data_IF_597429950158
#
_entry.id   IF_597429950158
#
_cell.length_a   1.000
_cell.length_b   1.000
_cell.length_c   1.000
_cell.angle_alpha   90.00
_cell.angle_beta   90.00
_cell.angle_gamma   90.00
#
_symmetry.space_group_name_H-M   'P 1'
#
loop_
_entity.id
_entity.type
_entity.pdbx_description
1 polymer ?
#
# COMPACT_ATOMS: atom_id res chain seq x y z
N UNK A 1 -11.44 5.54 7.69
CA UNK A 1 -12.16 6.65 6.87
C UNK A 1 -13.31 6.55 5.66
N UNK A 2 -14.68 6.63 5.70
CA UNK A 2 -15.42 6.71 4.19
C UNK A 2 -15.64 7.60 3.84
N UNK A 3 -16.02 8.19 2.76
CA UNK A 3 -16.23 9.74 2.18
C UNK A 3 -17.56 8.73 0.90
N UNK A 4 -18.40 9.84 0.94
CA UNK A 4 -19.31 9.83 -0.51
C UNK A 4 -19.53 10.88 -1.16
N UNK A 5 -18.68 11.08 -2.38
CA UNK A 5 -18.59 12.22 -3.02
C UNK A 5 -17.99 12.83 -2.60
N UNK A 6 -16.95 12.69 -1.50
CA UNK A 6 -15.85 13.97 -1.09
C UNK A 6 -16.33 14.15 0.10
N UNK A 7 -17.63 13.78 0.74
CA UNK A 7 -17.99 14.13 2.30
C UNK A 7 -18.00 12.92 2.92
N UNK A 8 -17.26 13.21 4.14
CA UNK A 8 -17.00 11.90 4.99
C UNK A 8 -18.35 12.03 5.79
N UNK A 9 -18.21 10.58 5.97
CA UNK A 9 -19.40 10.13 6.80
C UNK A 9 -19.37 9.48 7.91
N UNK A 10 -19.42 10.18 9.27
CA UNK A 10 -19.34 8.92 10.47
C UNK A 10 -20.53 8.42 11.43
N UNK A 11 -19.92 7.23 11.95
CA UNK A 11 -20.82 6.91 12.40
C UNK A 11 -21.05 6.99 13.96
N UNK A 12 -22.01 6.89 13.92
CA UNK A 12 -22.31 7.21 15.58
C UNK A 12 -22.57 5.64 16.23
N UNK A 13 -23.08 5.72 18.02
CA UNK A 13 -22.99 4.52 18.34
C UNK A 13 -24.13 4.05 19.32
N UNK A 14 -24.96 3.00 19.32
CA UNK A 14 -26.01 2.62 20.50
C UNK A 14 -25.34 2.38 21.48
N UNK A 15 -25.88 2.25 22.68
CA UNK A 15 -25.24 1.80 23.91
C UNK A 15 -24.95 0.64 23.58
N UNK A 16 -25.60 -0.63 22.59
CA UNK A 16 -24.88 -1.97 22.72
C UNK A 16 -23.97 -1.96 21.56
N UNK A 17 -23.50 -0.65 20.80
CA UNK A 17 -22.52 -0.80 20.26
C UNK A 17 -22.46 -0.83 18.69
N UNK A 18 -23.86 -1.60 18.66
CA UNK A 18 -24.22 -1.16 16.91
C UNK A 18 -24.58 0.12 16.56
N UNK A 19 -24.00 0.35 15.09
CA UNK A 19 -23.90 1.81 14.47
C UNK A 19 -25.31 2.65 13.88
N UNK A 20 -25.10 3.56 14.67
CA UNK A 20 -25.98 4.39 13.60
C UNK A 20 -25.26 5.25 12.80
N UNK A 21 -26.08 5.08 11.69
CA UNK A 21 -25.52 5.70 10.08
C UNK A 21 -26.17 6.96 9.67
N UNK A 22 -26.42 7.87 9.49
CA UNK A 22 -27.41 8.90 8.93
C UNK A 22 -26.87 9.65 7.30
N UNK A 23 -27.36 8.90 6.54
CA UNK A 23 -26.51 9.53 5.08
C UNK A 23 -27.90 10.51 4.27
N UNK A 24 -28.24 11.03 3.98
CA UNK A 24 -29.17 12.00 2.64
C UNK A 24 -28.38 11.65 1.65
N UNK A 25 -29.37 10.58 0.70
CA UNK A 25 -28.62 10.60 -0.73
C UNK A 25 -29.35 11.43 -1.66
N UNK A 26 -28.17 12.54 -2.03
CA UNK A 26 -28.82 12.83 -2.95
C UNK A 26 -29.30 12.18 -4.16
N UNK A 27 -30.42 12.89 -5.11
CA UNK A 27 -31.13 12.24 -6.30
C UNK A 27 -29.34 12.75 -7.17
N UNK A 28 -28.62 11.58 -7.63
CA UNK A 28 -27.96 10.98 -8.31
C UNK A 28 -28.08 9.58 -9.24
N UNK A 29 -27.32 10.25 -10.47
CA UNK A 29 -26.86 8.41 -11.04
C UNK A 29 -26.34 7.60 -10.91
N UNK A 30 -24.90 8.40 -10.05
CA UNK A 30 -23.59 7.85 -9.83
C UNK A 30 -23.24 8.55 -8.18
N UNK A 31 -22.93 7.22 -7.30
CA UNK A 31 -22.36 7.68 -6.77
C UNK A 31 -20.85 7.47 -6.36
N UNK A 32 -19.86 8.04 -5.60
CA UNK A 32 -18.19 7.48 -5.34
C UNK A 32 -18.15 7.00 -3.87
N UNK A 33 -18.14 5.96 -3.40
CA UNK A 33 -17.70 5.84 -2.40
C UNK A 33 -15.96 5.32 -2.29
N UNK A 34 -15.51 6.63 -1.46
CA UNK A 34 -14.05 6.54 -1.20
C UNK A 34 -13.69 5.80 0.47
N UNK A 35 -13.17 4.98 0.12
CA UNK A 35 -12.58 3.74 1.39
C UNK A 35 -10.86 3.67 1.60
N UNK A 36 -10.48 5.00 2.45
CA UNK A 36 -9.70 4.88 3.15
C UNK A 36 -9.43 4.42 4.82
N UNK A 37 -8.41 2.73 4.78
CA UNK A 37 -8.74 1.98 5.04
C UNK A 37 -8.41 2.14 6.79
N UNK A 38 -8.91 2.16 8.04
CA UNK A 38 -8.61 2.50 9.28
C UNK A 38 -8.67 1.08 10.35
N UNK A 39 -9.53 0.71 9.93
CA UNK A 39 -10.20 -0.70 11.05
C UNK A 39 -11.71 -1.45 10.45
N UNK A 40 -11.33 -2.59 11.09
CA UNK A 40 -12.46 -3.90 9.91
C UNK A 40 -13.45 -3.71 10.09
N UNK A 41 -14.59 -2.59 11.55
CA UNK A 41 -15.32 -1.76 11.53
C UNK A 41 -16.12 -0.96 10.08
N UNK A 42 -15.21 -0.62 9.20
CA UNK A 42 -15.03 0.33 7.99
C UNK A 42 -15.78 -0.68 7.42
N UNK A 43 -15.55 -2.04 7.19
CA UNK A 43 -15.96 -3.03 6.61
C UNK A 43 -17.90 -2.87 6.54
N UNK A 44 -18.24 -2.78 7.53
CA UNK A 44 -19.65 -2.52 7.57
C UNK A 44 -20.54 -1.61 7.25
N UNK A 45 -19.50 -0.51 8.04
CA UNK A 45 -20.11 0.65 8.05
C UNK A 45 -20.48 0.96 6.31
N UNK A 46 -19.19 0.45 5.28
CA UNK A 46 -18.77 0.19 3.61
C UNK A 46 -21.06 -0.73 3.26
N UNK A 47 -20.64 -1.85 4.09
CA UNK A 47 -21.99 -2.57 2.96
C UNK A 47 -23.15 -1.83 3.80
N UNK A 48 -22.63 -1.12 4.59
CA UNK A 48 -24.36 -0.63 5.10
C UNK A 48 -25.03 1.16 4.51
N UNK A 49 -23.57 1.42 4.20
CA UNK A 49 -24.16 2.33 3.20
C UNK A 49 -24.39 2.13 1.20
N UNK A 50 -23.99 0.99 1.08
CA UNK A 50 -23.60 0.86 -0.07
C UNK A 50 -25.09 0.49 -0.89
N UNK A 51 -25.53 -1.02 0.58
CA UNK A 51 -26.70 -1.28 0.10
C UNK A 51 -27.74 0.04 0.48
N UNK A 52 -27.87 0.91 1.41
CA UNK A 52 -28.88 2.28 1.48
C UNK A 52 -28.94 2.95 -0.04
N UNK A 53 -27.44 3.19 -0.53
CA UNK A 53 -27.54 3.87 -2.10
C UNK A 53 -28.16 3.00 -3.21
N UNK A 54 -27.99 1.74 -2.46
CA UNK A 54 -28.57 0.99 -4.10
C UNK A 54 -30.10 0.52 -3.58
N UNK A 55 -30.96 0.54 -2.26
CA UNK A 55 -31.95 1.05 -1.84
C UNK A 55 -32.72 2.25 -2.47
N UNK A 56 -31.78 3.39 -2.33
CA UNK A 56 -32.32 4.95 -3.00
C UNK A 56 -32.35 4.79 -4.47
N UNK A 57 -32.22 3.70 -5.15
CA UNK A 57 -31.98 4.21 -6.72
C UNK A 57 -30.95 4.12 -7.16
N UNK A 58 -29.73 4.76 -6.63
CA UNK A 58 -28.22 4.83 -7.15
C UNK A 58 -27.98 3.25 -8.09
N UNK A 59 -28.30 3.59 -9.22
CA UNK A 59 -27.77 2.71 -10.29
C UNK A 59 -26.26 2.36 -10.38
N UNK A 60 -25.09 3.76 -10.64
CA UNK A 60 -23.73 3.45 -10.41
C UNK A 60 -23.20 3.20 -9.31
N UNK A 61 -22.25 3.00 -8.82
CA UNK A 61 -21.40 3.44 -7.30
C UNK A 61 -20.15 2.93 -7.42
N UNK A 62 -19.29 3.58 -7.54
CA UNK A 62 -18.02 3.09 -7.67
C UNK A 62 -17.18 2.78 -6.63
N UNK A 63 -16.39 1.79 -6.45
CA UNK A 63 -15.29 2.21 -4.76
C UNK A 63 -14.14 2.51 -5.03
N UNK A 64 -13.73 3.92 -4.63
CA UNK A 64 -12.26 3.85 -4.62
C UNK A 64 -11.46 3.14 -3.03
N UNK A 65 -10.81 2.41 -3.21
CA UNK A 65 -10.03 1.53 -2.21
C UNK A 65 -8.71 1.34 -1.99
N UNK A 66 -7.99 2.29 -2.06
CA UNK A 66 -6.39 2.27 -2.59
C UNK A 66 -5.73 1.70 -1.76
N UNK A 67 -5.75 1.05 -0.18
CA UNK A 67 -5.13 -0.06 -0.13
C UNK A 67 -5.90 -0.71 0.21
N UNK A 68 -6.12 -2.39 -0.33
CA UNK A 68 -6.61 -3.56 -0.06
C UNK A 68 -6.15 -4.17 1.11
N UNK A 69 -7.45 -3.98 2.50
CA UNK A 69 -7.02 -4.90 3.79
C UNK A 69 -7.39 -6.80 3.44
N UNK A 70 -6.27 -6.84 4.12
CA UNK A 70 -6.17 -8.93 4.10
C UNK A 70 -5.77 -8.74 2.82
N UNK A 71 -4.80 -8.09 1.96
CA UNK A 71 -3.97 -8.31 0.78
C UNK A 71 -2.77 -9.37 1.17
N UNK A 72 -2.13 -8.99 2.14
CA UNK A 72 -1.22 -10.10 3.00
C UNK A 72 -1.45 -11.33 3.00
N UNK A 73 -2.63 -11.91 3.01
CA UNK A 73 -2.92 -13.27 3.36
C UNK A 73 -4.14 -13.76 2.22
N UNK A 74 -3.03 -13.82 1.14
CA UNK A 74 -3.71 -13.83 -0.22
C UNK A 74 -3.35 -15.66 -0.40
N UNK A 75 -2.88 -16.60 0.37
CA UNK A 75 -2.74 -18.16 0.12
C UNK A 75 -2.67 -18.58 1.31
N UNK A 76 -3.11 -20.31 0.81
CA UNK A 76 -2.78 -21.03 1.85
C UNK A 76 -1.63 -21.72 1.92
N UNK A 77 -0.81 -21.55 2.78
CA UNK A 77 0.41 -22.02 3.42
C UNK A 77 0.66 -23.39 4.03
N UNK A 78 0.03 -23.56 4.34
CA UNK A 78 -0.42 -24.38 5.71
C UNK A 78 -1.74 -24.78 6.25
N UNK A 79 -2.43 -25.79 6.69
CA UNK A 79 -3.75 -26.24 6.89
C UNK A 79 -4.97 -25.78 7.19
N UNK A 80 -3.92 -25.28 8.84
CA UNK A 80 -4.45 -23.75 9.53
C UNK A 80 -4.13 -22.28 9.01
N UNK A 81 -4.01 -22.37 7.61
CA UNK A 81 -4.16 -21.07 7.53
C UNK A 81 -5.43 -20.36 6.51
N UNK A 82 -6.45 -19.37 7.00
CA UNK A 82 -7.10 -18.76 6.44
C UNK A 82 -7.13 -17.85 5.56
N UNK A 83 -7.77 -18.06 3.97
CA UNK A 83 -7.39 -17.25 2.87
C UNK A 83 -8.52 -15.68 2.73
N UNK A 84 -7.78 -15.52 3.97
CA UNK A 84 -8.78 -13.78 4.62
C UNK A 84 -9.01 -13.08 3.17
N UNK A 85 -7.81 -12.73 2.42
CA UNK A 85 -8.11 -11.92 1.18
C UNK A 85 -9.56 -12.51 0.22
N UNK A 86 -9.28 -13.72 0.24
CA UNK A 86 -10.20 -14.20 -0.56
C UNK A 86 -11.49 -14.06 -0.21
N UNK A 87 -11.58 -14.06 0.87
CA UNK A 87 -13.38 -14.09 1.79
C UNK A 87 -13.91 -12.70 1.99
N UNK A 88 -12.76 -12.06 1.66
CA UNK A 88 -12.69 -10.38 1.93
C UNK A 88 -13.00 -9.92 0.39
N UNK A 89 -12.51 -10.64 -0.52
CA UNK A 89 -12.65 -9.90 -1.84
C UNK A 89 -14.27 -10.59 -1.88
N UNK A 90 -14.96 -11.44 -1.76
CA UNK A 90 -16.11 -12.12 -2.02
C UNK A 90 -17.58 -11.07 -1.29
N UNK A 91 -17.10 -10.46 -0.42
CA UNK A 91 -17.85 -9.61 0.68
C UNK A 91 -17.77 -8.15 -0.53
N UNK A 92 -16.56 -7.70 -0.89
CA UNK A 92 -16.37 -6.62 -2.36
C UNK A 92 -17.55 -6.63 -3.05
N UNK A 93 -17.26 -7.96 -3.70
CA UNK A 93 -18.00 -8.44 -4.98
C UNK A 93 -19.15 -8.37 -4.45
N UNK A 94 -20.17 -9.07 -3.85
CA UNK A 94 -21.76 -9.07 -3.53
C UNK A 94 -22.05 -7.38 -3.32
N UNK A 95 -21.26 -6.44 -3.06
CA UNK A 95 -22.00 -5.42 -3.00
C UNK A 95 -22.14 -4.74 -4.41
N UNK A 96 -21.59 -5.18 -5.15
CA UNK A 96 -22.35 -4.76 -6.56
C UNK A 96 -21.54 -3.50 -7.19
N UNK A 97 -20.62 -3.27 -6.87
CA UNK A 97 -19.81 -1.93 -7.63
C UNK A 97 -19.69 -1.78 -8.71
N UNK A 98 -20.46 -1.01 -9.58
CA UNK A 98 -19.60 -0.58 -10.93
C UNK A 98 -18.57 -0.47 -11.19
N UNK A 99 -17.43 -0.01 -10.62
CA UNK A 99 -15.50 -0.46 -10.79
C UNK A 99 -15.70 -0.13 -9.01
N UNK A 100 -14.61 -1.00 -9.24
CA UNK A 100 -13.39 -1.05 -7.85
C UNK A 100 -12.10 -0.60 -8.01
N UNK A 101 -11.78 0.73 -7.47
CA UNK A 101 -10.19 1.31 -7.97
C UNK A 101 -9.51 0.89 -6.73
N UNK A 102 -8.20 0.28 -6.99
CA UNK A 102 -6.99 0.02 -6.35
C UNK A 102 -6.09 0.57 -6.54
N UNK A 103 -4.79 0.48 -5.50
CA UNK A 103 -3.53 0.86 -6.13
C UNK A 103 -2.57 0.38 -5.00
N UNK A 104 -2.06 -0.47 -6.59
CA UNK A 104 -0.59 -0.81 -6.13
C UNK A 104 -0.91 -2.32 -4.62
N UNK A 105 -1.74 -3.32 -5.56
CA UNK A 105 -1.83 -4.28 -4.46
C UNK A 105 -1.34 -5.27 -4.37
N UNK A 106 -0.92 -6.23 -3.09
CA UNK A 106 0.03 -6.69 -2.23
C UNK A 106 0.53 -7.83 -4.08
N UNK A 107 -0.15 -8.29 -4.51
CA UNK A 107 -0.48 -9.38 -5.32
C UNK A 107 -1.36 -9.80 -6.59
N UNK A 108 -0.88 -10.05 -7.65
CA UNK A 108 -2.02 -10.46 -8.69
C UNK A 108 -3.08 -11.37 -8.58
N UNK A 109 -3.08 -11.66 -7.09
CA UNK A 109 -4.33 -12.65 -6.41
C UNK A 109 -5.85 -11.37 -6.13
N UNK A 110 -4.98 -10.15 -6.05
CA UNK A 110 -5.87 -8.98 -5.59
C UNK A 110 -7.27 -8.69 -6.57
N UNK A 111 -6.62 -8.67 -7.66
CA UNK A 111 -7.17 -8.29 -8.98
C UNK A 111 -7.69 -9.56 -9.28
N UNK A 112 -7.01 -10.73 -9.12
CA UNK A 112 -8.10 -11.87 -10.06
C UNK A 112 -9.00 -12.32 -8.99
N UNK A 113 -9.25 -11.86 -7.73
CA UNK A 113 -10.84 -12.11 -7.04
C UNK A 113 -11.54 -10.83 -7.21
N UNK A 114 -11.24 -9.72 -7.20
CA UNK A 114 -11.83 -8.64 -7.41
C UNK A 114 -12.74 -8.54 -8.70
N UNK A 115 -13.89 -8.61 -9.00
CA UNK A 115 -14.97 -8.26 -10.31
C UNK A 115 -14.45 -6.63 -10.45
N UNK A 116 -14.58 -6.31 -11.46
CA UNK A 116 -14.83 -5.08 -12.43
C UNK A 116 -13.06 -4.33 -11.55
N UNK A 117 -12.21 -4.58 -11.01
CA UNK A 117 -11.57 -3.69 -10.72
C UNK A 117 -10.28 -2.98 -11.60
N UNK A 118 -10.49 -2.09 -11.24
CA UNK A 118 -8.93 -1.09 -12.04
C UNK A 118 -8.01 -0.30 -10.80
N UNK A 119 -6.95 -0.83 -11.21
CA UNK A 119 -5.83 -0.87 -10.92
C UNK A 119 -5.02 0.72 -11.40
N UNK A 120 -4.84 1.61 -10.44
CA UNK A 120 -4.61 2.80 -10.36
C UNK A 120 -3.06 2.44 -10.65
N UNK A 121 -2.60 3.40 -11.91
CA UNK A 121 -1.19 3.54 -11.79
C UNK A 121 -0.54 4.28 -10.66
N UNK A 122 0.68 3.42 -10.57
CA UNK A 122 1.63 3.58 -9.23
C UNK A 122 3.25 4.57 -9.51
N UNK A 123 2.95 4.61 -11.10
CA UNK A 123 4.49 5.09 -12.18
C UNK A 123 4.08 6.70 -10.94
N UNK A 124 3.80 7.35 -11.26
CA UNK A 124 4.00 8.83 -10.83
C UNK A 124 3.73 9.30 -9.56
N UNK A 125 3.47 7.95 -8.26
CA UNK A 125 3.82 8.55 -7.41
C UNK A 125 5.67 7.87 -7.30
N UNK A 126 5.84 7.29 -7.72
CA UNK A 126 7.33 6.79 -7.34
C UNK A 126 8.23 8.08 -8.51
N UNK A 127 7.98 8.34 -9.36
CA UNK A 127 8.33 9.10 -10.34
C UNK A 127 9.06 10.38 -9.21
N UNK A 128 7.38 10.79 -8.60
CA UNK A 128 8.02 12.33 -7.91
C UNK A 128 8.64 12.01 -6.49
N UNK A 129 8.76 10.35 -6.17
CA UNK A 129 9.75 10.04 -5.13
C UNK A 129 11.21 9.94 -5.45
N UNK A 130 11.26 9.53 -6.94
CA UNK A 130 12.50 9.63 -7.57
C UNK A 130 13.11 11.22 -7.53
N UNK A 131 11.98 12.09 -8.19
CA UNK A 131 12.14 13.41 -8.00
C UNK A 131 12.95 13.90 -7.31
N UNK A 132 11.69 14.01 -5.90
CA UNK A 132 12.66 14.47 -4.28
C UNK A 132 13.44 13.90 -3.88
N UNK A 133 14.12 12.55 -4.21
CA UNK A 133 14.93 12.51 -3.69
C UNK A 133 16.53 12.40 -4.22
N UNK A 134 16.33 13.07 -5.45
CA UNK A 134 17.43 13.60 -6.37
C UNK A 134 18.22 12.55 -6.49
N UNK A 135 17.85 11.15 -6.52
CA UNK A 135 18.42 10.19 -7.51
C UNK A 135 18.55 10.35 -9.16
N UNK A 136 19.69 9.88 -9.53
CA UNK A 136 20.09 9.47 -11.07
C UNK A 136 20.45 8.38 -11.76
N UNK A 137 19.62 8.08 -12.82
CA UNK A 137 20.35 6.81 -13.76
C UNK A 137 21.87 6.79 -13.74
N UNK A 138 22.41 7.82 -14.11
CA UNK A 138 23.69 7.49 -14.74
C UNK A 138 24.45 7.24 -13.60
N UNK A 139 24.59 6.81 -12.35
CA UNK A 139 24.93 6.86 -10.89
C UNK A 139 24.44 6.73 -9.83
N UNK A 140 22.78 6.15 -9.91
CA UNK A 140 22.72 6.14 -8.29
C UNK A 140 21.51 4.75 -9.27
N UNK A 141 20.51 4.20 -7.91
CA UNK A 141 19.99 2.89 -8.27
C UNK A 141 18.96 2.97 -7.22
N UNK A 142 17.96 1.77 -8.17
CA UNK A 142 16.93 1.55 -7.70
C UNK A 142 17.09 0.49 -6.71
N UNK A 143 16.78 -0.10 -5.42
CA UNK A 143 16.88 -1.22 -5.03
C UNK A 143 15.47 -2.05 -4.66
N UNK A 144 15.09 -3.14 -4.83
CA UNK A 144 13.88 -3.65 -4.59
C UNK A 144 14.54 -4.69 -3.60
N UNK A 145 13.52 -4.94 -2.26
CA UNK A 145 13.91 -5.81 -1.12
C UNK A 145 13.63 -7.14 -1.51
N UNK A 146 13.14 -7.30 -2.73
CA UNK A 146 13.20 -9.17 -2.74
C UNK A 146 12.31 -8.92 -4.27
N UNK A 147 12.37 -10.12 -4.66
CA UNK A 147 12.50 -10.83 -6.21
C UNK A 147 10.61 -10.38 -6.68
N UNK A 148 9.63 -10.44 -5.90
CA UNK A 148 8.51 -9.86 -6.21
C UNK A 148 8.35 -8.89 -6.26
N UNK A 149 8.64 -7.77 -5.87
CA UNK A 149 8.77 -6.08 -5.90
C UNK A 149 9.87 -5.99 -6.86
N UNK A 150 10.84 -6.48 -7.46
CA UNK A 150 11.73 -6.64 -8.78
C UNK A 150 10.50 -6.66 -9.48
N UNK A 151 10.33 -7.78 -10.22
CA UNK A 151 8.84 -8.16 -10.90
C UNK A 151 8.09 -7.22 -11.12
N UNK A 152 7.25 -6.73 -10.36
CA UNK A 152 6.23 -5.48 -10.14
C UNK A 152 7.43 -4.27 -10.60
N UNK A 153 7.99 -3.74 -10.38
CA UNK A 153 8.70 -2.31 -10.76
C UNK A 153 9.45 -2.19 -11.98
N UNK A 154 10.40 -3.48 -11.64
CA UNK A 154 11.54 -3.36 -13.14
C UNK A 154 11.65 -2.92 -14.32
N UNK A 155 10.52 -3.33 -14.70
CA UNK A 155 9.74 -2.85 -16.29
C UNK A 155 9.15 -1.42 -15.96
N UNK A 156 8.87 -1.04 -15.33
CA UNK A 156 8.10 0.81 -15.49
C UNK A 156 9.21 2.00 -15.15
N UNK A 157 10.59 1.41 -14.72
CA UNK A 157 11.55 2.31 -14.29
C UNK A 157 12.59 1.65 -15.24
N UNK A 158 13.28 2.55 -16.30
CA UNK A 158 14.52 3.26 -16.90
C UNK A 158 15.78 3.18 -16.10
N UNK A 159 16.03 2.50 -14.63
CA UNK A 159 17.26 2.81 -13.51
C UNK A 159 17.88 1.52 -13.79
N UNK A 160 19.19 1.44 -13.38
CA UNK A 160 20.11 0.56 -12.81
C UNK A 160 19.43 0.42 -11.59
N UNK A 161 19.49 -1.04 -11.53
CA UNK A 161 19.14 -1.64 -10.26
C UNK A 161 19.74 -2.62 -9.67
N UNK A 162 19.06 -3.87 -8.54
CA UNK A 162 19.55 -4.28 -7.80
C UNK A 162 18.57 -5.00 -6.64
N UNK A 163 18.30 -5.92 -6.41
CA UNK A 163 17.13 -6.56 -5.34
C UNK A 163 18.19 -7.40 -4.28
N UNK A 164 17.29 -7.96 -3.25
CA UNK A 164 17.32 -8.42 -2.09
C UNK A 164 17.23 -9.89 -2.45
N UNK A 165 17.94 -10.95 -2.10
CA UNK A 165 17.67 -12.37 -1.90
C UNK A 165 18.04 -13.10 -0.15
N UNK A 166 16.20 -13.05 0.24
CA UNK A 166 16.51 -12.89 1.87
C UNK A 166 17.19 -14.26 2.09
N UNK A 167 18.08 -14.68 2.79
CA UNK A 167 18.85 -15.87 3.62
C UNK A 167 17.66 -16.51 4.90
N UNK A 168 16.95 -16.96 5.02
CA UNK A 168 15.89 -17.14 6.07
C UNK A 168 16.32 -18.94 6.57
N UNK A 169 16.21 -18.72 8.00
CA UNK A 169 16.51 -19.86 8.70
C UNK A 169 15.10 -20.94 8.46
N UNK A 170 15.89 -22.28 7.85
CA UNK A 170 14.74 -23.00 7.72
C UNK A 170 13.82 -23.09 8.70
N UNK A 171 14.26 -23.64 10.05
CA UNK A 171 13.32 -23.74 11.71
C UNK A 171 12.39 -22.96 11.91
N UNK A 172 13.08 -21.31 11.98
CA UNK A 172 12.53 -20.41 12.46
C UNK A 172 11.49 -19.43 11.49
N UNK A 173 12.44 -19.43 10.24
CA UNK A 173 11.61 -18.81 8.84
C UNK A 173 12.42 -17.42 9.37
N UNK A 174 13.37 -16.99 10.33
CA UNK A 174 13.44 -15.66 10.31
C UNK A 174 14.90 -14.96 9.72
N UNK A 175 14.92 -13.60 9.40
CA UNK A 175 15.94 -13.54 8.43
C UNK A 175 17.01 -13.21 8.85
N UNK A 176 17.92 -14.55 8.74
CA UNK A 176 19.67 -14.75 8.88
C UNK A 176 20.45 -13.84 8.11
N UNK A 177 19.95 -13.30 6.83
CA UNK A 177 20.94 -12.76 5.76
C UNK A 177 20.11 -11.58 4.91
N UNK A 178 20.78 -11.04 3.99
CA UNK A 178 20.66 -10.46 2.70
C UNK A 178 21.71 -10.85 2.08
N UNK A 179 21.49 -11.11 0.81
CA UNK A 179 22.43 -11.07 -0.49
C UNK A 179 21.84 -9.85 -1.07
N UNK A 180 22.69 -9.78 -2.25
CA UNK A 180 22.53 -8.90 -2.78
C UNK A 180 22.30 -9.23 -4.96
N UNK A 181 21.87 -9.11 -5.54
CA UNK A 181 21.72 -9.67 -6.52
C UNK A 181 21.78 -8.32 -7.72
N UNK A 182 22.18 -7.75 -8.92
CA UNK A 182 21.80 -6.87 -9.78
C UNK A 182 23.23 -5.84 -10.09
N UNK A 183 22.68 -4.68 -10.60
CA UNK A 183 23.71 -4.02 -10.72
C UNK A 183 24.18 -3.46 -9.04
N UNK A 184 25.13 -3.14 -8.71
CA UNK A 184 25.66 -2.54 -7.55
C UNK A 184 27.05 -1.36 -8.34
N UNK A 185 27.38 0.22 -8.73
CA UNK A 185 27.94 0.96 -8.67
C UNK A 185 29.46 0.70 -7.92
N UNK A 186 30.23 0.99 -8.65
CA UNK A 186 31.57 0.61 -7.98
C UNK A 186 31.60 1.93 -6.87
N UNK A 187 31.60 3.11 -7.35
CA UNK A 187 31.81 4.52 -7.36
C UNK A 187 30.89 4.88 -5.88
N UNK A 188 30.32 5.52 -4.75
CA UNK A 188 29.55 6.19 -4.33
C UNK A 188 28.47 6.50 -4.46
N UNK A 189 27.37 5.64 -4.39
CA UNK A 189 25.94 6.10 -5.15
C UNK A 189 24.97 6.41 -4.12
N UNK A 190 24.00 6.77 -4.58
CA UNK A 190 22.39 7.03 -3.92
C UNK A 190 21.57 5.65 -4.30
N UNK A 191 20.96 5.72 -3.20
CA UNK A 191 19.48 4.59 -3.95
C UNK A 191 18.10 4.92 -3.15
N UNK A 192 17.30 4.39 -4.22
CA UNK A 192 15.79 4.56 -3.71
C UNK A 192 15.36 3.06 -3.25
N UNK A 193 14.75 2.64 -2.31
CA UNK A 193 14.06 1.34 -1.88
C UNK A 193 12.69 1.58 -2.32
N UNK A 194 12.01 0.14 -3.29
CA UNK A 194 10.83 0.54 -3.87
C UNK A 194 10.11 -0.86 -3.06
N UNK A 195 8.90 -0.37 -2.82
CA UNK A 195 8.19 -1.46 -2.33
C UNK A 195 6.73 -0.79 -2.44
N UNK A 196 5.65 -2.49 -2.34
CA UNK A 196 4.14 -1.59 -1.82
C UNK A 196 3.88 -1.35 -0.72
N UNK A 197 4.44 -2.08 0.26
CA UNK A 197 3.63 -1.75 2.23
C UNK A 197 4.89 -1.78 2.75
N UNK A 198 4.88 -0.83 3.93
CA UNK A 198 5.60 -1.04 4.99
C UNK A 198 4.77 -1.03 6.03
N UNK A 199 5.20 -1.83 7.45
CA UNK A 199 4.65 -2.03 8.74
C UNK A 199 6.10 -1.29 9.60
N UNK A 200 6.63 -2.03 10.60
CA UNK A 200 7.67 -1.83 11.13
C UNK A 200 8.92 -1.48 10.37
N UNK A 201 8.95 -1.74 8.94
CA UNK A 201 10.15 -1.76 8.48
C UNK A 201 11.71 -2.35 8.34
N UNK A 202 10.69 -3.74 9.29
CA UNK A 202 12.18 -4.00 9.46
C UNK A 202 13.04 -4.79 8.45
N UNK A 203 12.34 -5.18 7.14
CA UNK A 203 13.06 -5.27 5.50
C UNK A 203 13.82 -4.33 4.96
N UNK A 204 13.23 -3.38 5.44
CA UNK A 204 14.07 -2.02 4.68
C UNK A 204 15.31 -1.90 5.40
N UNK A 205 15.27 -1.68 7.04
CA UNK A 205 16.62 -1.80 7.78
C UNK A 205 17.40 -2.38 7.34
N UNK A 206 16.94 -3.90 7.00
CA UNK A 206 18.59 -4.96 6.88
C UNK A 206 19.10 -4.90 5.36
N UNK A 207 18.12 -4.20 4.52
CA UNK A 207 18.40 -3.65 2.88
C UNK A 207 19.47 -2.66 3.12
N UNK A 208 18.63 -1.27 3.78
CA UNK A 208 19.49 -0.43 4.00
C UNK A 208 20.61 -0.66 5.03
N UNK A 209 20.91 -1.90 5.79
CA UNK A 209 22.21 -1.67 6.46
C UNK A 209 23.33 -2.27 5.34
N UNK A 210 22.71 -3.09 4.49
CA UNK A 210 23.48 -4.55 3.40
C UNK A 210 24.19 -3.08 2.09
N UNK A 211 22.89 -1.71 2.07
CA UNK A 211 23.16 -0.98 0.53
C UNK A 211 24.24 -0.15 1.49
N UNK A 212 24.17 0.33 2.63
CA UNK A 212 25.25 1.32 3.16
C UNK A 212 26.79 0.26 3.05
N UNK A 213 26.45 -1.03 3.65
CA UNK A 213 28.03 -1.66 3.46
C UNK A 213 28.72 -1.80 1.80
N UNK A 214 27.55 -1.55 1.17
CA UNK A 214 28.27 -2.11 -0.50
C UNK A 214 28.37 -0.34 -1.17
N UNK A 215 28.49 1.15 -0.11
CA UNK A 215 28.68 1.92 -0.31
C UNK A 215 27.67 2.63 -0.96
N UNK A 216 26.44 2.64 -0.60
CA UNK A 216 25.50 3.90 -0.31
C UNK A 216 25.96 4.94 0.22
N UNK A 217 25.30 6.28 -0.10
CA UNK A 217 25.43 7.76 0.82
C UNK A 217 24.18 7.96 1.09
N UNK A 218 23.27 8.22 0.18
CA UNK A 218 21.99 8.61 0.46
C UNK A 218 20.85 7.06 0.42
N UNK A 219 20.07 6.73 0.99
CA UNK A 219 19.21 5.72 1.22
C UNK A 219 17.68 6.27 1.51
N UNK A 220 16.84 6.48 0.55
CA UNK A 220 15.67 7.16 -0.06
C UNK A 220 14.56 5.59 0.56
N UNK A 221 13.28 5.55 1.08
CA UNK A 221 12.32 4.89 0.72
C UNK A 221 11.43 4.85 0.01
N UNK A 222 10.84 4.34 -0.71
CA UNK A 222 9.34 4.67 -1.04
C UNK A 222 8.60 3.44 -1.04
N UNK A 223 7.64 3.24 -0.20
CA UNK A 223 6.23 2.30 -0.07
C UNK A 223 4.94 3.25 -0.20
N UNK A 224 3.76 2.63 -1.39
CA UNK A 224 3.04 2.64 -1.71
C UNK A 224 1.79 3.05 -0.50
N UNK A 225 1.68 1.82 0.49
CA UNK A 225 1.04 2.01 1.69
C UNK A 225 2.01 1.69 2.40
N UNK A 226 2.05 2.95 3.65
CA UNK A 226 2.37 3.12 5.20
C UNK A 226 2.20 2.72 6.25
N UNK A 227 1.90 2.46 6.88
CA UNK A 227 1.50 1.53 7.97
C UNK A 227 2.10 2.85 9.15
N UNK A 228 1.50 3.39 9.97
CA UNK A 228 1.73 3.94 11.37
C UNK A 228 2.69 3.43 12.30
N UNK A 229 2.76 2.28 12.27
CA UNK A 229 3.48 1.31 13.19
C UNK A 229 5.06 1.53 12.22
N UNK A 230 5.33 2.07 11.44
CA UNK A 230 6.72 2.62 11.03
C UNK A 230 7.35 3.42 12.00
N UNK A 231 6.69 4.34 12.68
CA UNK A 231 7.11 5.29 13.69
C UNK A 231 7.95 4.41 14.70
N UNK A 232 7.06 3.51 15.09
CA UNK A 232 7.75 2.58 15.96
C UNK A 232 9.00 2.25 15.61
N UNK A 233 9.10 1.97 14.22
CA UNK A 233 10.18 1.04 13.99
C UNK A 233 11.52 1.79 13.74
N UNK A 234 12.22 0.43 13.67
CA UNK A 234 14.11 0.91 13.53
C UNK A 234 14.56 1.86 12.37
N UNK A 235 13.72 2.15 11.50
CA UNK A 235 14.20 2.80 10.48
C UNK A 235 13.86 4.49 11.00
N UNK A 236 13.37 4.53 12.17
CA UNK A 236 13.06 5.78 12.54
C UNK A 236 14.36 6.66 13.46
N UNK A 237 15.13 5.36 13.87
CA UNK A 237 16.05 5.66 14.50
C UNK A 237 17.53 6.01 13.46
N UNK A 238 18.14 7.43 14.17
CA UNK A 238 19.66 7.52 13.41
C UNK A 238 19.13 8.02 11.83
N UNK A 239 20.09 8.01 10.97
CA UNK A 239 20.42 8.32 10.15
C UNK A 239 20.54 7.45 8.69
N UNK A 240 20.07 6.05 8.94
CA UNK A 240 20.37 4.80 8.32
C UNK A 240 19.22 5.30 6.69
N UNK A 241 17.92 5.54 6.79
CA UNK A 241 17.50 5.89 5.99
C UNK A 241 16.90 7.81 5.99
N UNK A 242 17.15 8.40 4.73
CA UNK A 242 17.68 10.15 4.65
C UNK A 242 15.75 10.62 4.90
N UNK A 243 15.24 9.96 3.65
CA UNK A 243 13.91 10.21 3.52
C UNK A 243 13.14 8.78 3.42
N UNK A 244 11.12 9.14 3.60
CA UNK A 244 10.49 7.97 3.28
C UNK A 244 9.61 9.15 2.62
N UNK A 245 9.53 8.36 1.45
CA UNK A 245 8.00 8.35 0.41
C UNK A 245 7.12 7.35 0.18
N UNK A 246 5.53 8.50 1.15
CA UNK A 246 4.66 6.97 0.54
C UNK A 246 3.38 8.17 0.08
N UNK A 247 2.53 6.81 -0.18
CA UNK A 247 0.64 7.42 0.00
C UNK A 247 -0.20 8.17 0.83
N UNK A 248 -1.31 8.54 0.66
CA UNK A 248 -1.96 9.16 1.59
C UNK A 248 -3.15 8.01 2.15
N UNK A 249 -2.65 6.43 1.32
CA UNK A 249 -3.21 5.43 1.75
C UNK A 249 -3.68 4.81 2.87
N UNK A 250 -2.88 5.13 3.92
CA UNK A 250 -2.93 4.30 5.34
C UNK A 250 -2.13 5.10 6.48
N UNK A 251 -0.74 6.01 6.09
CA UNK A 251 0.17 6.77 7.07
C UNK A 251 -1.13 8.08 7.47
N UNK A 252 -1.73 8.04 8.73
CA UNK A 252 -2.31 8.73 9.73
C UNK A 252 -1.35 10.14 10.12
N UNK A 253 0.03 9.81 10.64
CA UNK A 253 0.97 10.17 11.63
C UNK A 253 1.67 11.24 10.65
N UNK A 254 1.82 12.37 11.27
CA UNK A 254 2.61 13.17 10.27
C UNK A 254 4.05 12.79 11.01
N UNK A 255 5.41 13.23 10.12
CA UNK A 255 6.48 12.84 10.56
C UNK A 255 7.75 13.42 9.72
N UNK A 256 8.98 14.19 10.12
CA UNK A 256 9.60 15.18 9.73
C UNK A 256 10.21 14.36 8.27
N UNK A 257 11.00 12.81 8.77
CA UNK A 257 11.56 12.18 7.55
C UNK A 257 10.52 11.25 6.62
N UNK A 258 9.21 11.99 7.11
CA UNK A 258 8.12 11.12 5.78
C UNK A 258 7.54 12.01 4.78
N UNK A 259 7.38 11.99 3.91
CA UNK A 259 6.78 13.16 2.92
C UNK A 259 5.49 11.65 1.89
N UNK A 260 4.25 12.11 2.58
CA UNK A 260 3.05 12.25 2.13
C UNK A 260 2.73 12.42 1.02
N UNK A 261 2.69 11.36 -0.04
CA UNK A 261 2.63 12.25 -1.24
C UNK A 261 0.21 11.99 -1.63
N UNK A 262 -0.28 13.37 -1.93
CA UNK A 262 -1.74 12.68 -1.88
C UNK A 262 -2.38 12.02 -2.81
N UNK A 263 -3.44 10.96 -2.27
CA UNK A 263 -4.20 10.41 -3.65
C UNK A 263 -4.70 11.01 -4.71
N UNK A 264 -5.14 10.55 -5.87
CA UNK A 264 -5.39 11.33 -7.23
C UNK A 264 -6.91 10.94 -7.17
N UNK A 265 -8.06 10.69 -6.64
CA UNK A 265 -9.12 10.34 -6.47
C UNK A 265 -10.10 11.02 -7.55
N UNK A 266 -10.47 10.68 -8.84
CA UNK A 266 -11.63 11.15 -9.73
C UNK A 266 -12.78 11.07 -9.04
N UNK A 267 -13.70 11.96 -9.24
CA UNK A 267 -15.32 12.23 -8.98
C UNK A 267 -16.09 12.65 -9.90
#
# INVERSE_FOLDING_TARGET
>A
MIRINGKEIKAGYFPDGSMLIKYLVEKKEKAVIEWQYESNEELMMLIFLTRHLQDKGIAQIELWMPYVPNARQDRIKKYEDVFTLKYFCEVINSLNFSRVHVLDPHSDVTTALLHRVEQMPVKDYIDEAVRQSGIVASHDIIFYPDSGSQKRYSEVFQFPNAFGIKQRDWETGDIKGLDVSGYIPKEPFNVLIIDDISSFGGTFFFSALKLRHLGAKQIHLYVTHCEDSILEGKLMEGDLIHHIYTTSSLLSKAHEKITVLPLRIEY
#
